data_IF_157298784812
#
_entry.id   IF_157298784812
#
_cell.length_a   1.000
_cell.length_b   1.000
_cell.length_c   1.000
_cell.angle_alpha   90.00
_cell.angle_beta   90.00
_cell.angle_gamma   90.00
#
_symmetry.space_group_name_H-M   'P 1'
#
loop_
_entity.id
_entity.type
_entity.pdbx_description
1 polymer ?
#
# COMPACT_ATOMS: atom_id res chain seq x y z
N UNK A 1 19.70 -4.85 -29.40
CA UNK A 1 20.57 -3.90 -28.85
C UNK A 1 20.10 -3.27 -27.78
N UNK A 2 19.86 -1.99 -27.95
CA UNK A 2 19.89 -0.89 -26.54
C UNK A 2 18.07 -1.52 -25.90
N UNK A 3 17.30 -2.01 -26.65
CA UNK A 3 16.23 -2.97 -26.34
C UNK A 3 16.44 -3.97 -25.28
N UNK A 4 17.78 -4.30 -25.36
CA UNK A 4 18.30 -5.16 -24.37
C UNK A 4 18.17 -4.49 -22.86
N UNK A 5 18.04 -3.35 -22.55
CA UNK A 5 17.80 -2.65 -21.69
C UNK A 5 16.60 -2.10 -21.00
N UNK A 6 15.48 -2.49 -21.72
CA UNK A 6 14.19 -2.92 -21.33
C UNK A 6 14.19 -4.28 -20.88
N UNK A 7 15.02 -5.31 -21.15
CA UNK A 7 14.89 -6.23 -20.89
C UNK A 7 15.69 -6.77 -19.15
N UNK A 8 16.57 -5.85 -19.21
CA UNK A 8 17.20 -5.78 -18.07
C UNK A 8 17.09 -4.85 -16.90
N UNK A 9 15.65 -4.36 -17.37
CA UNK A 9 15.60 -3.77 -15.96
C UNK A 9 14.60 -4.76 -15.04
N UNK A 10 14.80 -4.85 -13.55
CA UNK A 10 14.05 -6.30 -13.37
C UNK A 10 12.95 -5.33 -13.07
N UNK A 11 11.27 -6.19 -13.29
CA UNK A 11 10.88 -5.70 -12.41
C UNK A 11 10.08 -6.42 -10.73
N UNK A 12 10.13 -5.23 -10.18
CA UNK A 12 9.48 -5.77 -8.76
C UNK A 12 8.66 -6.71 -8.43
N UNK A 13 8.34 -7.32 -7.97
CA UNK A 13 7.27 -8.07 -8.08
C UNK A 13 5.96 -7.59 -7.24
N UNK A 14 5.95 -6.72 -6.76
CA UNK A 14 4.70 -5.93 -6.48
C UNK A 14 3.93 -5.24 -7.69
N UNK A 15 4.92 -5.34 -9.02
CA UNK A 15 4.57 -4.25 -10.08
C UNK A 15 3.34 -4.52 -10.75
N UNK A 16 2.27 -3.63 -10.86
CA UNK A 16 1.02 -3.47 -11.06
C UNK A 16 0.94 -3.40 -12.24
N UNK A 17 -0.21 -4.03 -13.45
CA UNK A 17 -0.15 -3.19 -14.54
C UNK A 17 -1.41 -2.52 -14.31
N UNK A 18 -2.67 -2.72 -13.54
CA UNK A 18 -3.66 -1.72 -13.26
C UNK A 18 -3.86 -1.57 -11.75
N UNK A 19 -4.27 -0.11 -12.01
CA UNK A 19 -4.63 0.18 -10.20
C UNK A 19 -5.85 0.37 -10.05
N UNK A 20 -6.48 0.84 -9.32
CA UNK A 20 -7.99 1.22 -8.99
C UNK A 20 -7.99 2.44 -7.81
N UNK A 21 -7.89 3.21 -7.59
CA UNK A 21 -7.69 4.56 -6.68
C UNK A 21 -8.95 4.72 -6.27
N UNK A 22 -9.33 5.08 -4.60
CA UNK A 22 -10.63 5.67 -3.92
C UNK A 22 -10.42 6.88 -4.47
N UNK A 23 -11.48 7.40 -4.48
CA UNK A 23 -11.53 9.46 -4.64
C UNK A 23 -10.92 9.55 -3.51
N UNK A 24 -9.97 11.22 -3.53
CA UNK A 24 -9.29 12.22 -2.21
C UNK A 24 -8.57 10.86 -1.31
N UNK A 25 -8.37 9.90 -1.99
CA UNK A 25 -7.06 9.25 -0.97
C UNK A 25 -7.77 8.70 0.21
N UNK A 26 -8.78 8.05 0.36
CA UNK A 26 -10.09 7.51 0.93
C UNK A 26 -10.21 5.99 0.69
N UNK A 27 -10.71 5.50 2.05
CA UNK A 27 -10.80 4.50 2.20
C UNK A 27 -12.53 3.90 1.73
N UNK A 28 -12.58 3.39 0.63
CA UNK A 28 -13.75 3.41 -0.41
C UNK A 28 -14.13 2.14 -1.36
N UNK A 29 -13.10 1.64 -1.88
CA UNK A 29 -13.25 0.43 -2.40
C UNK A 29 -14.24 -0.76 -1.68
N UNK A 30 -14.86 -1.23 -2.30
CA UNK A 30 -15.16 -2.37 -1.06
C UNK A 30 -14.46 -3.67 -0.98
N UNK A 31 -14.00 -4.58 -0.24
CA UNK A 31 -13.31 -5.98 -0.34
C UNK A 31 -14.04 -6.35 -1.08
N UNK A 32 -15.54 -6.71 -1.47
CA UNK A 32 -16.09 -7.87 -2.07
C UNK A 32 -15.30 -7.09 -3.51
N UNK A 33 -15.13 -5.90 -4.01
CA UNK A 33 -14.47 -5.74 -5.10
C UNK A 33 -13.28 -6.75 -5.24
N UNK A 34 -12.50 -6.12 -4.21
CA UNK A 34 -11.22 -7.27 -4.28
C UNK A 34 -11.31 -8.67 -4.71
N UNK A 35 -12.50 -8.91 -3.78
CA UNK A 35 -12.95 -10.68 -3.87
C UNK A 35 -13.17 -10.66 -5.11
N UNK A 36 -13.88 -10.44 -6.09
CA UNK A 36 -14.03 -10.34 -7.42
C UNK A 36 -13.00 -10.38 -8.17
N UNK A 37 -12.17 -9.80 -8.07
CA UNK A 37 -11.03 -9.22 -9.40
C UNK A 37 -10.16 -10.60 -9.09
N UNK A 38 -9.84 -11.13 -7.29
CA UNK A 38 -9.30 -12.43 -7.38
C UNK A 38 -9.92 -13.50 -8.15
N UNK A 39 -11.23 -14.04 -8.48
CA UNK A 39 -11.64 -14.67 -9.14
C UNK A 39 -11.88 -14.79 -10.53
N UNK A 40 -11.20 -13.76 -11.03
CA UNK A 40 -11.75 -13.17 -12.84
C UNK A 40 -9.98 -14.00 -12.89
N UNK A 41 -10.76 -14.58 -13.76
CA UNK A 41 -9.58 -15.64 -14.66
C UNK A 41 -8.35 -15.06 -15.64
N UNK A 42 -8.53 -13.70 -15.67
CA UNK A 42 -7.30 -12.88 -16.36
C UNK A 42 -6.36 -12.12 -15.33
N UNK A 43 -7.24 -11.86 -13.98
CA UNK A 43 -6.69 -11.73 -12.99
C UNK A 43 -5.08 -12.73 -12.01
N UNK A 44 -3.79 -12.41 -12.08
CA UNK A 44 -3.08 -13.09 -11.54
C UNK A 44 -2.89 -13.26 -10.28
N UNK A 45 -2.88 -11.61 -9.95
CA UNK A 45 -2.82 -11.50 -9.16
C UNK A 45 -3.47 -10.56 -8.32
N UNK A 46 -4.40 -9.79 -7.33
CA UNK A 46 -4.73 -8.31 -6.83
C UNK A 46 -4.68 -8.55 -5.40
N UNK A 47 -4.52 -7.43 -4.77
CA UNK A 47 -4.30 -7.18 -3.76
C UNK A 47 -4.15 -5.48 -3.11
N UNK A 48 -4.96 -5.08 -1.88
CA UNK A 48 -5.29 -3.69 -1.91
C UNK A 48 -4.44 -3.60 -0.70
N UNK A 49 -4.62 -2.42 -0.15
CA UNK A 49 -3.80 -0.99 0.99
C UNK A 49 -4.89 -0.06 1.16
N UNK A 50 -4.85 -0.08 2.34
CA UNK A 50 -5.33 0.91 3.02
C UNK A 50 -4.59 1.83 3.23
N UNK A 51 -5.08 3.61 3.22
CA UNK A 51 -4.13 4.55 4.16
C UNK A 51 -4.87 5.65 4.56
N UNK A 52 -3.79 5.85 5.72
CA UNK A 52 -4.25 7.16 6.68
C UNK A 52 -3.09 7.91 6.57
N UNK A 53 -3.21 9.32 5.55
CA UNK A 53 -2.62 10.45 5.44
C UNK A 53 -2.33 11.72 6.75
N UNK A 54 -0.74 11.44 6.67
CA UNK A 54 -1.26 12.79 7.47
C UNK A 54 -1.30 12.91 8.79
N UNK A 55 -1.13 11.66 9.59
CA UNK A 55 -1.43 11.68 10.76
C UNK A 55 -1.21 12.59 11.99
N UNK A 56 -1.96 12.99 12.21
CA UNK A 56 -0.92 13.37 14.09
C UNK A 56 -0.44 12.71 14.67
N UNK A 57 0.72 12.89 15.14
CA UNK A 57 1.25 11.71 15.86
C UNK A 57 2.13 12.33 17.35
N UNK A 58 2.22 12.09 18.38
CA UNK A 58 2.89 12.18 19.37
C UNK A 58 3.63 10.87 19.79
N UNK A 59 5.28 10.59 19.15
CA UNK A 59 6.75 9.76 19.92
C UNK A 59 7.21 10.12 20.72
N UNK A 60 7.57 10.28 22.14
CA UNK A 60 8.34 10.85 23.55
C UNK A 60 8.34 12.37 23.58
N UNK A 61 6.88 12.71 23.43
CA UNK A 61 7.06 14.08 23.55
C UNK A 61 6.96 15.08 21.87
N UNK A 62 7.67 14.65 20.94
CA UNK A 62 7.94 14.38 19.64
C UNK A 62 6.31 14.48 18.98
N UNK A 63 5.96 15.79 18.18
CA UNK A 63 4.71 15.86 17.50
C UNK A 63 5.15 15.89 15.79
N UNK A 64 4.95 14.79 15.31
CA UNK A 64 5.27 14.61 14.10
C UNK A 64 3.76 13.96 13.15
N UNK A 65 3.81 14.48 11.82
CA UNK A 65 2.74 13.83 11.18
C UNK A 65 2.95 12.77 10.21
N UNK A 66 2.13 11.82 9.86
CA UNK A 66 3.12 9.87 10.01
C UNK A 66 2.09 9.50 8.72
N UNK A 67 1.89 8.83 7.62
CA UNK A 67 1.47 7.98 7.16
C UNK A 67 0.97 6.38 7.83
N UNK A 68 -0.08 5.82 7.51
CA UNK A 68 0.37 5.11 8.78
C UNK A 68 -0.99 4.13 7.16
N UNK A 69 -0.26 2.93 6.66
CA UNK A 69 -0.58 2.24 5.54
C UNK A 69 -0.25 0.47 5.50
N UNK A 70 -1.46 0.23 5.44
CA UNK A 70 -1.82 -1.40 5.61
C UNK A 70 -1.20 -1.91 4.63
N UNK A 71 -0.78 -3.56 5.09
CA UNK A 71 -0.30 -4.72 4.04
C UNK A 71 -1.05 -5.96 4.07
N UNK A 72 -1.25 -6.69 3.27
CA UNK A 72 -1.50 -8.28 3.10
C UNK A 72 -0.19 -9.02 3.54
N UNK A 73 -0.40 -10.32 3.74
CA UNK A 73 0.41 -10.71 4.06
C UNK A 73 1.57 -11.22 3.70
N UNK A 74 1.25 -10.87 2.38
CA UNK A 74 2.10 -11.12 1.06
C UNK A 74 3.25 -9.99 0.86
N UNK A 75 2.79 -8.93 0.90
CA UNK A 75 2.90 -7.69 0.79
C UNK A 75 4.36 -7.68 2.18
N UNK A 76 3.74 -7.90 3.24
CA UNK A 76 4.99 -8.13 4.21
C UNK A 76 6.19 -9.06 3.52
N UNK A 77 5.78 -10.17 2.83
CA UNK A 77 7.02 -11.01 2.53
C UNK A 77 7.86 -10.44 1.10
N UNK A 78 6.89 -9.34 0.81
CA UNK A 78 7.77 -8.57 -0.29
C UNK A 78 8.61 -7.46 0.24
N UNK A 79 8.46 -7.74 1.55
CA UNK A 79 9.12 -6.30 2.11
C UNK A 79 10.55 -6.97 3.30
N UNK A 80 10.52 -8.19 3.00
CA UNK A 80 11.64 -8.91 4.31
C UNK A 80 12.75 -8.43 3.57
N UNK A 81 13.47 -8.16 2.55
CA UNK A 81 14.24 -7.30 2.03
C UNK A 81 15.08 -6.11 1.96
N UNK A 82 13.92 -5.53 2.67
CA UNK A 82 13.99 -4.30 3.37
C UNK A 82 14.13 -3.88 4.43
N UNK A 83 14.01 -4.87 5.29
CA UNK A 83 14.39 -4.80 7.07
C UNK A 83 15.51 -4.86 7.59
N UNK A 84 15.87 -3.72 8.22
CA UNK A 84 16.99 -3.39 8.58
C UNK A 84 16.90 -3.81 9.77
N UNK A 85 15.70 -3.65 11.06
CA UNK A 85 16.30 -4.67 12.17
C UNK A 85 14.53 -4.80 12.80
N UNK A 86 14.40 -5.40 13.96
CA UNK A 86 13.22 -6.08 14.30
C UNK A 86 12.54 -6.95 13.50
N UNK A 87 11.07 -7.19 13.45
CA UNK A 87 10.46 -8.05 13.19
C UNK A 87 9.62 -8.18 12.55
N UNK A 88 9.48 -8.77 11.39
CA UNK A 88 8.09 -8.11 10.57
C UNK A 88 7.22 -9.54 10.79
N UNK A 89 7.74 -10.66 11.52
CA UNK A 89 6.43 -11.21 11.65
C UNK A 89 5.29 -10.67 12.99
N UNK A 90 6.37 -10.09 14.20
CA UNK A 90 5.67 -9.44 14.92
C UNK A 90 4.46 -8.60 14.21
N UNK A 91 4.93 -7.19 13.61
CA UNK A 91 4.10 -6.54 12.56
C UNK A 91 3.00 -6.99 12.01
N UNK A 92 3.27 -8.25 11.38
CA UNK A 92 2.07 -9.26 10.68
C UNK A 92 1.25 -9.59 11.62
N UNK A 93 1.56 -10.31 12.55
CA UNK A 93 0.75 -10.83 13.41
C UNK A 93 0.45 -10.37 14.80
N UNK A 94 0.92 -9.61 15.39
CA UNK A 94 0.42 -9.17 16.81
C UNK A 94 -0.19 -7.70 16.46
N UNK A 95 -1.55 -7.19 16.80
CA UNK A 95 -2.37 -6.28 16.69
C UNK A 95 -1.69 -5.23 17.25
N UNK A 96 -1.88 -4.14 16.66
CA UNK A 96 -1.03 -2.46 17.40
C UNK A 96 0.39 -2.49 17.34
N UNK A 97 0.67 -3.50 16.27
CA UNK A 97 2.08 -2.76 16.33
C UNK A 97 2.43 -2.88 14.61
N UNK A 98 3.87 -2.09 14.86
CA UNK A 98 3.75 -1.74 13.17
C UNK A 98 5.51 -1.66 12.60
N UNK A 99 6.21 -1.57 11.84
CA UNK A 99 7.05 -1.14 10.79
C UNK A 99 7.04 0.60 10.61
N UNK A 100 8.27 1.04 11.11
CA UNK A 100 8.71 2.28 10.73
C UNK A 100 9.00 2.36 9.60
N UNK A 101 9.62 2.70 8.64
CA UNK A 101 10.18 3.21 7.41
C UNK A 101 11.48 4.39 7.44
N UNK A 102 12.36 3.76 7.80
CA UNK A 102 13.98 4.61 7.89
C UNK A 102 13.64 6.43 6.82
N UNK A 103 14.16 6.87 7.84
CA UNK A 103 14.47 8.28 7.01
C UNK A 103 15.78 8.68 8.05
N UNK A 104 16.56 9.58 7.08
CA UNK A 104 17.54 10.20 7.65
C UNK A 104 17.39 10.94 8.99
N UNK A 105 16.13 11.54 9.17
CA UNK A 105 15.74 12.52 10.63
C UNK A 105 14.74 11.61 11.27
N UNK A 106 14.87 10.67 11.83
CA UNK A 106 14.12 9.37 12.04
C UNK A 106 13.84 9.84 13.23
N UNK A 107 12.66 9.99 13.78
CA UNK A 107 12.83 10.12 15.67
C UNK A 107 11.95 8.78 16.42
N UNK A 108 11.32 8.44 15.57
CA UNK A 108 10.79 7.24 15.64
C UNK A 108 11.40 6.00 15.39
N UNK A 109 11.83 5.15 16.62
CA UNK A 109 12.37 4.08 16.52
C UNK A 109 11.58 2.57 17.10
N UNK A 110 12.68 1.65 17.01
CA UNK A 110 12.06 0.22 17.56
C UNK A 110 11.85 0.12 18.83
N UNK A 111 10.26 0.05 19.67
CA UNK A 111 10.24 -0.17 20.95
C UNK A 111 9.52 1.28 21.49
N UNK A 112 9.59 1.96 20.55
CA UNK A 112 8.73 3.22 20.83
C UNK A 112 7.23 3.17 20.62
N UNK A 113 6.54 4.11 21.34
CA UNK A 113 4.94 3.96 21.07
C UNK A 113 4.59 5.05 20.61
N UNK A 114 3.84 4.82 19.17
CA UNK A 114 3.41 5.88 18.80
C UNK A 114 2.21 6.47 18.46
N UNK A 115 1.37 7.33 19.11
CA UNK A 115 0.21 7.86 19.74
C UNK A 115 -0.42 8.67 18.72
N UNK A 116 -1.12 7.95 18.27
CA UNK A 116 -2.09 8.59 16.95
C UNK A 116 -3.36 9.21 16.58
N UNK A 117 -3.67 10.33 16.92
CA UNK A 117 -4.63 10.91 16.86
C UNK A 117 -5.51 10.94 15.69
N UNK A 118 -6.90 10.11 15.97
CA UNK A 118 -7.37 9.51 15.06
C UNK A 118 -9.47 10.34 14.83
N UNK A 119 -8.92 11.10 14.43
CA UNK A 119 -10.56 11.44 14.80
C UNK A 119 -10.84 12.33 16.13
N UNK A 120 -9.85 12.47 16.27
CA UNK A 120 -10.51 13.34 18.13
C UNK A 120 -10.07 12.17 19.14
N UNK A 121 -9.40 10.57 18.72
CA UNK A 121 -9.05 9.60 19.37
C UNK A 121 -7.66 9.41 19.23
N UNK A 122 -7.36 8.43 20.75
CA UNK A 122 -5.73 8.75 21.05
C UNK A 122 -5.69 7.38 20.62
N UNK A 123 -5.06 6.41 19.81
CA UNK A 123 -4.58 5.44 19.41
C UNK A 123 -3.10 5.08 19.63
N UNK A 124 -2.81 3.97 20.09
CA UNK A 124 -1.28 3.62 20.04
C UNK A 124 -0.41 2.80 19.20
N UNK A 125 0.45 2.83 18.85
CA UNK A 125 1.17 1.67 17.76
C UNK A 125 2.28 1.71 18.45
N UNK A 126 2.87 0.09 18.62
CA UNK A 126 3.84 0.04 18.76
C UNK A 126 5.10 0.00 18.02
N UNK A 127 6.09 0.00 17.68
CA UNK A 127 7.22 -0.02 16.57
C UNK A 127 8.08 -1.33 16.64
N UNK A 128 7.98 -2.33 16.13
CA UNK A 128 8.67 -3.98 16.49
C UNK A 128 10.00 -3.73 15.43
N UNK A 129 9.76 -3.34 14.02
CA UNK A 129 10.96 -3.05 12.97
C UNK A 129 10.72 -1.78 12.22
N UNK A 130 12.07 -1.83 11.71
CA UNK A 130 12.49 -1.03 10.46
C UNK A 130 12.77 -1.12 9.38
N UNK A 131 12.34 -0.41 8.45
CA UNK A 131 12.40 -1.02 7.25
C UNK A 131 13.22 0.38 6.55
N UNK A 132 14.43 -0.62 5.50
CA UNK A 132 15.21 0.73 4.64
C UNK A 132 14.29 1.61 3.68
N UNK A 133 13.30 1.08 3.06
CA UNK A 133 12.28 1.90 2.25
C UNK A 133 10.96 1.19 2.27
N UNK A 134 10.33 1.27 1.68
CA UNK A 134 8.74 1.50 1.62
C UNK A 134 8.46 0.75 -0.06
N UNK A 135 8.46 -0.65 -0.28
CA UNK A 135 7.55 -0.89 -1.17
C UNK A 135 6.64 -0.10 -1.21
N UNK A 136 5.54 -0.03 -2.67
CA UNK A 136 4.70 0.51 -3.25
C UNK A 136 4.38 2.01 -2.67
N UNK A 137 4.98 2.72 -1.86
CA UNK A 137 4.95 3.86 -1.93
C UNK A 137 6.34 4.38 -1.07
N UNK A 138 6.29 5.97 -1.46
CA UNK A 138 7.20 7.01 -1.15
C UNK A 138 6.54 8.06 -0.83
N UNK A 139 6.76 8.65 0.26
CA UNK A 139 6.17 9.86 0.41
C UNK A 139 7.34 11.00 1.49
N UNK A 140 7.94 11.68 0.58
CA UNK A 140 9.04 12.58 1.16
C UNK A 140 8.58 13.85 2.37
N UNK A 141 9.51 13.46 3.28
CA UNK A 141 8.82 14.22 4.75
C UNK A 141 8.04 14.06 5.68
N UNK A 142 7.53 12.83 5.07
CA UNK A 142 6.41 12.41 6.23
C UNK A 142 6.91 11.24 6.63
N UNK A 143 6.95 10.50 8.06
CA UNK A 143 7.00 9.47 8.28
C UNK A 143 5.93 8.66 8.06
N UNK A 144 6.39 7.00 7.83
CA UNK A 144 5.64 6.01 7.27
C UNK A 144 5.95 4.95 8.26
N UNK A 145 4.47 4.68 8.41
CA UNK A 145 4.37 3.40 9.34
C UNK A 145 3.25 2.11 8.75
N UNK A 146 4.09 1.04 8.56
CA UNK A 146 3.68 0.32 8.10
C UNK A 146 3.00 -0.67 8.91
N UNK A 147 1.50 -1.56 8.92
CA UNK A 147 0.90 -1.96 9.71
C UNK A 147 0.01 -3.19 9.31
N UNK A 148 -0.32 -4.62 10.16
CA UNK A 148 -1.15 -5.52 9.55
C UNK A 148 -2.65 -5.08 8.69
N UNK A 149 -3.52 -5.67 8.32
CA UNK A 149 -5.14 -4.89 8.10
C UNK A 149 -5.92 -4.96 9.33
N UNK A 150 -5.42 -5.70 10.21
CA UNK A 150 -5.93 -5.93 11.65
C UNK A 150 -5.75 -4.85 12.14
N UNK A 151 -4.52 -4.68 12.29
CA UNK A 151 -3.92 -3.50 12.94
C UNK A 151 -4.66 -2.08 12.79
N UNK A 152 -4.75 -1.95 11.58
CA UNK A 152 -5.27 -0.43 10.91
C UNK A 152 -6.59 -0.58 11.33
N UNK A 153 -7.21 -1.37 11.08
CA UNK A 153 -8.54 -1.92 11.02
C UNK A 153 -8.99 -0.86 12.31
N UNK A 154 -8.43 -1.61 13.66
CA UNK A 154 -8.13 -1.22 14.62
C UNK A 154 -7.97 0.31 15.59
N UNK A 155 -7.20 0.35 14.56
CA UNK A 155 -6.70 1.74 14.86
C UNK A 155 -7.39 3.16 14.46
N UNK A 156 -7.87 2.68 13.00
CA UNK A 156 -8.84 4.08 11.79
C UNK A 156 -10.19 3.70 11.97
N UNK A 157 -10.61 2.52 11.82
CA UNK A 157 -12.12 1.91 12.29
C UNK A 157 -12.57 1.94 10.28
N UNK A 158 -11.43 2.21 9.67
CA UNK A 158 -11.90 1.78 8.26
C UNK A 158 -11.75 0.39 7.84
N UNK A 159 -12.44 0.14 6.77
CA UNK A 159 -12.46 -1.73 6.40
C UNK A 159 -12.34 -1.58 4.71
N UNK A 160 -12.10 -0.76 4.29
CA UNK A 160 -12.51 -0.77 2.25
C UNK A 160 -10.64 -0.22 2.29
N UNK A 161 -10.78 -0.62 0.71
CA UNK A 161 -9.35 -0.02 0.26
C UNK A 161 -9.38 1.43 -0.47
N UNK A 162 -8.24 1.86 -0.24
CA UNK A 162 -7.58 3.19 -0.72
C UNK A 162 -7.59 2.89 -2.42
N UNK A 163 -6.59 1.57 -2.41
CA UNK A 163 -5.96 1.70 -3.83
C UNK A 163 -5.65 -0.01 -4.07
N UNK A 164 -6.42 -0.71 -4.59
CA UNK A 164 -6.19 -1.64 -5.60
C UNK A 164 -5.34 -2.11 -6.71
N UNK A 165 -3.70 -2.98 -6.68
CA UNK A 165 -3.06 -2.89 -7.33
C UNK A 165 -3.89 -4.41 -8.42
N UNK A 166 -3.34 -4.33 -9.34
CA UNK A 166 -4.22 -5.63 -9.82
C UNK A 166 -2.69 -6.16 -11.49
N UNK A 167 -2.66 -7.48 -10.95
CA UNK A 167 -1.35 -8.47 -11.93
C UNK A 167 -2.50 -8.76 -12.91
N UNK A 168 -2.03 -8.86 -14.38
CA UNK A 168 -2.94 -9.64 -15.43
C UNK A 168 -2.32 -10.78 -15.89
N UNK A 169 -2.62 -12.25 -15.86
CA UNK A 169 -2.14 -12.97 -17.13
C UNK A 169 -1.56 -12.80 -18.02
N UNK A 170 -0.47 -13.46 -18.64
CA UNK A 170 0.07 -13.30 -19.62
C UNK A 170 -0.96 -13.26 -21.01
N UNK A 171 -2.03 -13.45 -20.85
CA UNK A 171 -2.90 -13.90 -22.25
C UNK A 171 -4.07 -12.54 -22.33
N UNK A 172 -4.33 -12.11 -21.05
CA UNK A 172 -5.09 -10.70 -20.88
C UNK A 172 -5.24 -9.79 -21.88
N UNK A 173 -6.11 -9.42 -22.63
CA UNK A 173 -6.68 -8.87 -23.80
C UNK A 173 -6.77 -7.30 -23.72
N UNK A 174 -6.82 -6.40 -24.23
CA UNK A 174 -7.25 -4.98 -23.75
C UNK A 174 -8.73 -5.00 -23.70
N UNK A 175 -9.87 -5.84 -24.25
CA UNK A 175 -11.08 -6.25 -24.06
C UNK A 175 -11.13 -6.58 -22.83
N UNK A 176 -10.61 -7.70 -21.85
CA UNK A 176 -10.46 -8.16 -20.84
C UNK A 176 -10.35 -6.78 -19.69
N UNK A 177 -9.05 -5.72 -20.22
CA UNK A 177 -8.89 -4.68 -19.08
C UNK A 177 -10.09 -3.64 -19.30
N UNK A 178 -10.66 -3.64 -20.51
CA UNK A 178 -11.97 -2.75 -20.37
C UNK A 178 -13.12 -3.59 -19.46
N UNK A 179 -13.14 -4.43 -19.30
CA UNK A 179 -14.86 -4.82 -18.79
C UNK A 179 -14.37 -5.31 -17.33
N UNK A 180 -12.83 -5.45 -17.19
CA UNK A 180 -12.57 -4.38 -15.35
C UNK A 180 -12.96 -2.93 -15.32
N UNK A 181 -12.75 -2.48 -16.37
CA UNK A 181 -12.41 -1.13 -16.12
C UNK A 181 -14.54 -0.53 -15.67
N UNK A 182 -15.05 -1.85 -16.42
CA UNK A 182 -16.35 -0.98 -16.40
C UNK A 182 -16.99 -1.72 -15.57
N UNK A 183 -16.53 -2.70 -14.09
CA UNK A 183 -17.01 -3.07 -13.24
C UNK A 183 -16.27 -1.90 -11.86
N UNK A 184 -15.59 -0.76 -12.52
CA UNK A 184 -14.97 0.02 -11.49
C UNK A 184 -15.85 1.23 -11.35
N UNK A 185 -16.22 1.86 -9.77
CA UNK A 185 -17.23 2.92 -9.95
C UNK A 185 -16.77 4.17 -10.66
N UNK A 186 -17.75 4.59 -10.84
CA UNK A 186 -16.72 5.95 -11.95
C UNK A 186 -16.18 7.39 -11.13
N UNK A 187 -16.44 7.16 -9.82
CA UNK A 187 -15.71 8.04 -8.50
C UNK A 187 -14.31 7.61 -8.37
N UNK A 188 -14.01 6.63 -8.83
CA UNK A 188 -13.07 6.03 -8.55
C UNK A 188 -11.66 6.33 -9.62
N UNK A 189 -10.28 6.04 -10.08
CA UNK A 189 -9.45 6.33 -10.31
C UNK A 189 -9.15 4.88 -11.23
N UNK A 190 -9.00 4.80 -12.26
CA UNK A 190 -8.62 3.65 -13.02
C UNK A 190 -7.35 4.19 -13.77
N UNK A 191 -6.27 3.27 -13.55
CA UNK A 191 -4.91 3.53 -14.36
C UNK A 191 -4.23 2.36 -15.28
N UNK A 192 -4.40 2.26 -16.04
CA UNK A 192 -3.49 1.52 -16.92
C UNK A 192 -2.13 1.51 -16.95
N UNK A 193 -1.44 1.00 -16.83
CA UNK A 193 0.26 1.26 -16.79
C UNK A 193 0.38 0.16 -17.21
N UNK A 194 0.10 -0.98 -18.27
CA UNK A 194 0.43 -1.38 -19.39
C UNK A 194 1.45 -0.66 -20.38
N UNK A 195 1.45 -0.15 -20.92
CA UNK A 195 2.25 0.89 -21.38
C UNK A 195 3.23 1.45 -21.42
N UNK A 196 3.94 1.25 -20.28
CA UNK A 196 4.93 1.98 -19.41
C UNK A 196 5.17 3.31 -19.42
N UNK A 197 6.07 4.02 -20.05
CA UNK A 197 6.07 5.42 -19.84
C UNK A 197 4.98 6.20 -20.69
N UNK A 198 3.94 5.45 -21.19
CA UNK A 198 2.87 6.18 -21.83
C UNK A 198 1.54 5.83 -20.69
N UNK A 199 1.89 5.86 -19.34
CA UNK A 199 0.99 6.44 -17.90
C UNK A 199 0.35 7.38 -18.50
N UNK A 200 0.59 8.24 -18.93
CA UNK A 200 -0.11 9.44 -18.73
C UNK A 200 -1.13 9.44 -19.94
N UNK A 201 -0.84 8.72 -20.50
CA UNK A 201 -2.38 8.41 -21.59
C UNK A 201 -3.04 6.87 -21.09
N UNK A 202 -2.54 6.06 -20.02
CA UNK A 202 -2.75 5.04 -19.44
C UNK A 202 -4.46 5.50 -18.80
N UNK A 203 -4.45 6.73 -18.36
CA UNK A 203 -5.17 7.20 -17.25
C UNK A 203 -6.14 7.56 -17.90
N UNK A 204 -6.85 7.53 -19.44
CA UNK A 204 -8.15 8.03 -20.18
C UNK A 204 -8.82 7.21 -20.35
N UNK A 205 -9.81 6.93 -19.30
CA UNK A 205 -10.79 6.24 -19.52
C UNK A 205 -12.03 6.86 -18.90
#
# INVERSE_FOLDING_TARGET
VEFMQHTLTPLHPWTAELSIISPDNSCAIDTTFLEDLKENSIVDLAYGRMFAYEVPSVTNGIEKKVDLISYEQHQFDWAKDYLLEGSLESAQNDVGTGLIVYEQQNTIQIGDTVTLNISGQKKEIQIVGTLSDCPFYSAAGVGTIICSEDTFKQITSESKYTIIDVQLTKDATDGDVYAIHQMVDSTFTFSDERMGNSSTMGTYY
#
